data_IF_419783098702
#
_entry.id   IF_419783098702
#
_cell.length_a   1.000
_cell.length_b   1.000
_cell.length_c   1.000
_cell.angle_alpha   90.00
_cell.angle_beta   90.00
_cell.angle_gamma   90.00
#
_symmetry.space_group_name_H-M   'P 1'
#
loop_
_entity.id
_entity.type
_entity.pdbx_description
1 polymer ?
#
# COMPACT_ATOMS: atom_id res chain seq x y z
N UNK A 1 14.89 6.24 3.78
CA UNK A 1 13.38 5.91 3.24
C UNK A 1 12.56 6.13 3.81
N UNK A 2 11.37 6.76 3.63
CA UNK A 2 10.43 7.17 4.60
C UNK A 2 9.26 6.43 4.96
N UNK A 3 8.22 6.68 5.79
CA UNK A 3 7.00 5.45 6.38
C UNK A 3 5.94 6.72 5.83
N UNK A 4 5.75 6.45 4.60
CA UNK A 4 3.94 7.16 4.06
C UNK A 4 2.89 6.18 3.97
N UNK A 5 1.81 7.02 4.72
CA UNK A 5 0.17 6.80 5.42
C UNK A 5 -0.47 6.80 3.10
N UNK A 6 -1.26 5.16 3.27
CA UNK A 6 -1.73 5.23 2.40
C UNK A 6 -3.26 5.69 2.26
N UNK A 7 -3.75 6.42 1.38
CA UNK A 7 -4.94 7.01 1.24
C UNK A 7 -6.09 6.13 1.20
N UNK A 8 -6.07 5.03 1.02
CA UNK A 8 -7.12 4.11 0.53
C UNK A 8 -7.23 3.26 2.08
N UNK A 9 -6.08 2.71 2.40
CA UNK A 9 -6.41 1.69 3.76
C UNK A 9 -5.98 2.39 5.31
N UNK A 10 -5.37 3.25 4.94
CA UNK A 10 -4.81 4.13 6.12
C UNK A 10 -3.41 3.39 6.48
N UNK A 11 -3.00 2.17 6.07
CA UNK A 11 -1.55 1.70 6.79
C UNK A 11 -0.42 2.69 6.08
N UNK A 12 0.28 2.19 6.99
CA UNK A 12 1.96 3.11 6.48
C UNK A 12 2.94 2.05 5.99
N UNK A 13 3.44 2.51 4.87
CA UNK A 13 4.39 1.78 4.11
C UNK A 13 6.14 2.54 3.55
N UNK A 14 6.78 1.47 3.58
CA UNK A 14 7.93 2.13 3.34
C UNK A 14 8.18 2.61 1.43
N UNK A 15 8.67 3.96 1.54
CA UNK A 15 8.43 4.78 0.35
C UNK A 15 9.97 5.46 0.66
N UNK A 16 9.97 6.24 -0.55
CA UNK A 16 11.39 7.03 -1.23
C UNK A 16 10.77 8.55 -0.75
N UNK A 17 11.98 9.40 -0.03
CA UNK A 17 11.58 10.19 0.79
C UNK A 17 11.07 11.71 -0.56
N UNK A 18 11.34 11.22 -1.42
CA UNK A 18 11.38 11.90 -2.72
C UNK A 18 9.36 11.98 -3.37
N UNK A 19 8.98 10.67 -3.10
CA UNK A 19 8.04 10.51 -3.13
C UNK A 19 6.55 11.11 -3.06
N UNK A 20 5.59 11.13 -3.78
CA UNK A 20 4.62 12.60 -3.53
C UNK A 20 3.15 11.68 -2.65
N UNK A 21 3.55 11.71 -1.05
CA UNK A 21 2.97 11.36 -0.30
C UNK A 21 1.52 11.19 -0.17
N UNK A 22 1.09 12.67 -0.22
CA UNK A 22 -0.22 13.13 -0.67
C UNK A 22 -1.23 12.11 -1.78
N UNK A 23 -0.83 11.38 -2.41
CA UNK A 23 -1.67 10.41 -2.88
C UNK A 23 -1.27 9.25 -3.14
N UNK A 24 -0.34 8.81 -2.08
CA UNK A 24 0.22 7.32 -2.09
C UNK A 24 -0.64 6.23 -1.88
N UNK A 25 -0.80 5.45 -2.73
CA UNK A 25 -1.69 4.28 -2.34
C UNK A 25 -1.21 2.80 -2.32
N UNK A 26 -0.85 1.83 -1.61
CA UNK A 26 -0.30 1.27 -1.69
C UNK A 26 -0.33 -0.10 -2.67
N UNK A 27 0.41 -0.60 -2.89
CA UNK A 27 0.80 -2.35 -3.73
C UNK A 27 -0.58 -2.83 -3.59
N UNK A 28 -1.20 -3.19 -2.45
CA UNK A 28 -2.21 -3.92 -1.49
C UNK A 28 -3.42 -2.95 -1.97
N UNK A 29 -3.73 -1.85 -2.15
CA UNK A 29 -4.89 -0.95 -2.39
C UNK A 29 -4.58 -0.76 -4.23
N UNK A 30 -3.92 -0.60 -4.54
CA UNK A 30 -3.90 -0.94 -5.90
C UNK A 30 -2.73 -2.05 -6.99
N UNK A 31 -3.32 -3.41 -6.58
CA UNK A 31 -2.64 -4.50 -7.44
C UNK A 31 -2.56 -4.10 -8.26
N UNK A 32 -1.19 -4.32 -9.40
CA UNK A 32 -0.88 -4.62 -10.58
C UNK A 32 -1.34 -5.39 -11.06
N UNK A 33 -2.14 -5.21 -12.42
CA UNK A 33 -2.28 -6.40 -13.50
C UNK A 33 -1.77 -8.14 -13.56
N UNK A 34 -1.00 -8.10 -13.03
CA UNK A 34 -0.22 -9.32 -12.64
C UNK A 34 -0.45 -10.28 -10.99
N UNK A 35 -1.10 -9.30 -10.21
CA UNK A 35 -1.41 -10.04 -8.72
C UNK A 35 -2.51 -10.33 -9.01
N UNK A 36 -2.91 -11.26 -10.05
CA UNK A 36 -4.52 -12.02 -10.42
C UNK A 36 -4.92 -13.37 -9.43
N UNK A 37 -5.69 -12.87 -8.28
CA UNK A 37 -6.95 -13.36 -8.04
C UNK A 37 -7.39 -13.36 -6.47
N UNK A 38 -8.51 -12.05 -6.43
CA UNK A 38 -9.07 -12.29 -5.45
C UNK A 38 -8.89 -11.46 -4.02
N UNK A 39 -9.38 -10.16 -3.64
CA UNK A 39 -9.86 -9.91 -2.54
C UNK A 39 -8.95 -9.83 -1.61
N UNK A 40 -8.08 -9.54 -1.18
CA UNK A 40 -6.67 -9.44 0.21
C UNK A 40 -7.94 -8.88 1.02
N UNK A 41 -9.18 -9.13 1.23
CA UNK A 41 -9.65 -9.18 3.02
C UNK A 41 -8.71 -9.83 3.68
N UNK A 42 -7.95 -8.72 4.20
CA UNK A 42 -6.64 -9.35 5.29
C UNK A 42 -5.01 -9.52 4.81
N UNK A 43 -4.45 -8.62 4.28
CA UNK A 43 -3.12 -8.35 4.74
C UNK A 43 -3.05 -7.02 5.77
N UNK A 44 -2.11 -7.52 7.11
CA UNK A 44 -1.54 -8.20 7.63
C UNK A 44 -1.77 -9.08 8.44
N UNK A 45 -1.58 -10.64 8.80
CA UNK A 45 -2.25 -10.96 10.01
C UNK A 45 -1.06 -10.73 10.83
N UNK A 46 -0.24 -10.10 11.39
CA UNK A 46 0.80 -9.81 12.27
C UNK A 46 0.27 -11.40 13.38
N UNK A 47 0.86 -12.17 13.37
CA UNK A 47 1.17 -13.31 14.58
C UNK A 47 1.24 -13.00 16.00
#
# INVERSE_FOLDING_TARGET
LTMTKCSKCSGHFVTHPHEIAKHYVCGLCSPPARAGKGRAVGGIQMH
#
